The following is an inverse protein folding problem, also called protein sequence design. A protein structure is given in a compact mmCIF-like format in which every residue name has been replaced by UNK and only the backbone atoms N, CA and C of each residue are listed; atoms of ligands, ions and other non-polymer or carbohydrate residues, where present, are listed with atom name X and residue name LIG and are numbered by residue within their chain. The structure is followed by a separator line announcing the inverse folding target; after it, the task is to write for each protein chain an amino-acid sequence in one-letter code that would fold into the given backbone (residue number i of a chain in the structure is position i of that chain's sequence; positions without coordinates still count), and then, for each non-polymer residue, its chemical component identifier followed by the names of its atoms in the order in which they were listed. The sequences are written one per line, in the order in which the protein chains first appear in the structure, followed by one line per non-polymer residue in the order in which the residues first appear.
data_IF_133139969918
#
_entry.id   IF_133139969918
#
_cell.length_a   1.000
_cell.length_b   1.000
_cell.length_c   1.000
_cell.angle_alpha   90.00
_cell.angle_beta   90.00
_cell.angle_gamma   90.00
#
_symmetry.space_group_name_H-M   'P 1'
#
loop_
_entity.id
_entity.type
_entity.pdbx_description
1 polymer ?
#
# COMPACT_ATOMS: atom_id res chain seq x y z
N UNK A 1 -17.77 -2.90 -7.14
CA UNK A 1 -16.96 -2.00 -7.08
C UNK A 1 -16.76 -0.94 -5.65
N UNK A 2 -16.18 -1.38 -4.93
CA UNK A 2 -16.19 0.09 -3.31
C UNK A 2 -14.47 0.39 -3.56
N UNK A 3 -14.86 1.99 -2.74
CA UNK A 3 -13.72 2.14 -2.82
C UNK A 3 -13.72 3.15 -1.18
N UNK A 4 -12.66 2.91 -0.64
CA UNK A 4 -12.37 2.91 1.02
C UNK A 4 -11.38 4.27 0.81
N UNK A 5 -11.47 5.27 1.39
CA UNK A 5 -10.33 6.25 1.56
C UNK A 5 -9.58 5.93 2.85
N UNK A 6 -9.06 5.66 3.12
CA UNK A 6 -7.72 5.56 3.93
C UNK A 6 -6.90 7.05 4.13
N UNK A 7 -7.07 6.95 5.64
CA UNK A 7 -6.21 8.49 6.13
C UNK A 7 -5.85 9.01 7.99
N UNK A 8 -5.77 9.80 7.52
CA UNK A 8 -5.88 10.23 8.90
C UNK A 8 -7.12 10.73 9.85
N UNK A 9 -7.70 11.75 8.74
CA UNK A 9 -8.78 12.55 9.22
C UNK A 9 -10.14 11.51 9.74
N UNK A 10 -11.07 12.11 9.90
CA UNK A 10 -12.33 11.50 11.07
C UNK A 10 -13.49 10.87 10.15
N UNK A 11 -13.41 11.40 8.62
CA UNK A 11 -13.88 10.66 7.48
C UNK A 11 -13.74 10.03 6.40
N UNK A 12 -12.46 9.21 7.58
CA UNK A 12 -11.44 8.54 6.36
C UNK A 12 -11.65 7.58 7.24
N UNK A 13 -10.79 6.10 6.27
CA UNK A 13 -11.38 4.62 7.08
C UNK A 13 -9.47 4.47 7.86
N UNK A 14 -9.72 3.76 8.87
CA UNK A 14 -8.53 3.13 9.01
C UNK A 14 -8.15 2.01 8.53
N UNK A 15 -7.07 1.90 8.16
CA UNK A 15 -6.43 1.21 7.14
C UNK A 15 -7.06 -0.75 7.26
N UNK A 16 -7.24 -1.25 8.29
CA UNK A 16 -7.78 -2.67 8.94
C UNK A 16 -8.80 -2.40 8.93
N UNK A 17 -9.63 -1.37 9.31
CA UNK A 17 -10.99 -1.26 8.66
C UNK A 17 -11.64 -1.32 7.57
N UNK A 18 -10.90 -0.44 7.04
CA UNK A 18 -10.84 -0.86 5.64
C UNK A 18 -10.71 -2.37 4.45
N UNK A 19 -9.79 -2.53 5.04
CA UNK A 19 -9.29 -4.15 4.48
C UNK A 19 -10.28 -5.10 5.21
N UNK A 20 -10.98 -5.19 6.23
CA UNK A 20 -11.63 -5.82 6.53
C UNK A 20 -13.25 -5.83 5.89
N UNK A 21 -13.65 -4.49 5.78
CA UNK A 21 -14.71 -4.41 5.02
C UNK A 21 -15.01 -4.40 3.64
N UNK A 22 -13.36 -4.08 2.75
CA UNK A 22 -13.52 -4.16 1.51
C UNK A 22 -13.88 -5.67 1.46
N UNK A 23 -14.15 -6.19 -0.20
CA UNK A 23 -14.20 -7.39 -0.77
C UNK A 23 -13.64 -7.59 -2.31
N UNK A 24 -13.33 -8.37 -2.29
CA UNK A 24 -12.66 -8.95 -3.39
C UNK A 24 -13.05 -7.84 -4.87
N UNK A 25 -12.13 -6.87 -5.72
CA UNK A 25 -12.50 -5.84 -6.64
C UNK A 25 -12.24 -4.84 -5.98
N UNK A 26 -12.50 -4.62 -4.60
CA UNK A 26 -12.58 -3.48 -4.16
C UNK A 26 -10.92 -2.81 -4.52
N UNK A 27 -11.01 -0.97 -4.38
CA UNK A 27 -10.23 -0.50 -4.11
C UNK A 27 -9.55 0.62 -2.88
N UNK A 28 -8.48 0.44 -2.06
CA UNK A 28 -8.17 0.88 -1.44
C UNK A 28 -7.63 1.91 -1.79
N UNK A 29 -8.19 3.34 -1.21
CA UNK A 29 -7.20 4.28 -1.65
C UNK A 29 -6.70 5.08 -0.66
N UNK A 30 -5.66 5.86 -0.53
CA UNK A 30 -4.52 6.36 0.17
C UNK A 30 -4.86 7.74 0.26
N UNK A 31 -5.61 9.08 1.11
CA UNK A 31 -5.39 10.21 0.78
C UNK A 31 -4.31 10.81 1.02
N UNK A 32 -4.31 11.81 -0.13
CA UNK A 32 -3.53 13.06 -0.77
C UNK A 32 -2.75 13.33 0.42
N UNK A 33 -1.05 12.70 0.10
CA UNK A 33 -0.07 13.59 1.41
C UNK A 33 0.02 12.40 2.55
N UNK A 34 -0.79 11.25 2.60
CA UNK A 34 -0.90 10.17 4.18
C UNK A 34 0.57 9.13 3.97
N UNK A 35 1.20 9.18 4.92
CA UNK A 35 2.38 8.49 4.97
C UNK A 35 1.94 7.35 6.05
N UNK A 36 1.22 6.06 5.42
CA UNK A 36 0.77 4.92 5.91
C UNK A 36 1.53 4.68 6.96
N UNK A 37 1.79 3.69 8.29
CA UNK A 37 3.18 3.54 9.28
C UNK A 37 2.44 2.23 9.43
N UNK A 38 3.04 1.26 9.76
CA UNK A 38 2.76 0.00 10.47
C UNK A 38 3.59 -0.62 11.44
N UNK A 39 3.71 -1.02 12.62
CA UNK A 39 4.74 -1.32 13.38
C UNK A 39 5.57 -2.49 12.70
N UNK A 40 6.46 -2.19 13.09
CA UNK A 40 8.11 -2.70 12.30
C UNK A 40 8.52 -4.36 12.38
N UNK A 41 7.37 -4.51 13.83
CA UNK A 41 7.69 -6.03 14.37
C UNK A 41 6.24 -6.81 14.22
N UNK A 42 5.31 -6.51 13.23
CA UNK A 42 4.14 -6.81 12.74
C UNK A 42 4.08 -6.58 11.26
N UNK A 43 3.20 -7.79 10.58
CA UNK A 43 3.25 -7.88 9.28
C UNK A 43 1.91 -8.06 8.97
N UNK A 44 1.12 -7.16 7.96
CA UNK A 44 0.06 -7.33 7.75
C UNK A 44 -0.51 -8.60 6.33
N UNK A 45 -1.58 -9.29 7.28
CA UNK A 45 -1.34 -10.65 6.18
C UNK A 45 -2.58 -10.01 4.91
N UNK A 46 -2.26 -10.06 3.57
CA UNK A 46 -3.56 -10.15 2.58
C UNK A 46 -3.89 -11.71 2.16
N UNK A 47 -5.17 -11.41 2.01
CA UNK A 47 -5.75 -13.00 1.24
C UNK A 47 -6.89 -12.70 0.74
N UNK A 48 -6.83 -11.29 0.19
CA UNK A 48 -8.12 -10.78 -0.52
C UNK A 48 -7.67 -10.48 -2.45
N UNK A 49 -8.51 -10.14 -2.80
CA UNK A 49 -7.95 -9.23 -4.54
C UNK A 49 -8.15 -7.96 -3.79
N UNK A 50 -7.43 -6.96 -4.29
CA UNK A 50 -7.48 -5.69 -4.08
C UNK A 50 -6.36 -4.94 -4.48
N UNK A 51 -7.02 -3.36 -4.92
CA UNK A 51 -6.11 -2.37 -5.90
C UNK A 51 -6.21 -1.64 -4.50
N UNK A 52 -4.52 -1.11 -4.59
CA UNK A 52 -4.21 -0.51 -3.53
C UNK A 52 -3.61 0.87 -3.99
N UNK A 53 -4.08 1.93 -4.07
CA UNK A 53 -4.00 3.39 -5.14
C UNK A 53 -3.59 4.19 -3.90
N UNK A 54 -2.65 4.67 -4.64
CA UNK A 54 -1.94 6.27 -4.05
C UNK A 54 -1.59 7.83 -5.17
N UNK A 55 -1.04 8.62 -4.47
CA UNK A 55 -1.52 9.88 -5.35
C UNK A 55 -0.27 10.49 -5.90
N UNK A 56 -0.10 10.81 -7.54
CA UNK A 56 1.21 11.09 -7.79
C UNK A 56 1.14 12.37 -8.40
N UNK A 57 1.98 13.18 -8.39
CA UNK A 57 1.65 14.64 -9.34
C UNK A 57 3.16 14.55 -10.55
N UNK A 58 3.17 15.54 -11.21
CA UNK A 58 4.32 15.13 -12.19
C UNK A 58 5.26 16.57 -11.27
N UNK A 59 6.48 15.83 -11.48
CA UNK A 59 7.33 16.76 -11.08
C UNK A 59 7.77 18.08 -12.12
N UNK A 60 7.12 19.35 -11.57
CA UNK A 60 7.90 20.58 -12.56
C UNK A 60 9.05 20.79 -12.71
N UNK A 61 10.14 19.88 -12.08
CA UNK A 61 11.97 20.42 -12.54
C UNK A 61 12.18 18.99 -13.11
N UNK A 62 11.53 18.73 -13.57
CA UNK A 62 11.96 17.08 -14.12
C UNK A 62 11.21 16.22 -15.07
N UNK A 63 11.81 15.54 -14.75
CA UNK A 63 10.98 13.99 -15.36
C UNK A 63 10.50 13.29 -14.60
N UNK A 64 9.61 12.86 -14.63
CA UNK A 64 9.05 11.48 -13.50
C UNK A 64 8.16 12.30 -12.82
N UNK A 65 7.33 11.12 -11.86
CA UNK A 65 6.34 11.78 -10.65
C UNK A 65 7.06 11.87 -9.32
N UNK A 66 6.21 12.76 -8.83
CA UNK A 66 6.31 12.63 -7.18
C UNK A 66 5.25 12.06 -6.27
N UNK A 67 5.67 11.13 -5.73
CA UNK A 67 4.65 10.10 -5.00
C UNK A 67 4.26 10.92 -3.65
N UNK A 68 2.95 10.79 -3.43
CA UNK A 68 2.17 12.13 -2.51
C UNK A 68 2.18 10.91 -1.52
N UNK A 69 1.94 9.74 -1.54
CA UNK A 69 1.81 8.25 -0.14
C UNK A 69 2.85 7.80 -0.13
N UNK A 70 3.49 7.05 0.99
CA UNK A 70 4.66 6.08 1.54
C UNK A 70 3.65 5.47 2.12
N UNK A 71 4.39 4.10 2.12
CA UNK A 71 3.95 2.84 2.96
C UNK A 71 5.04 2.49 3.40
N UNK A 72 5.39 2.66 5.23
CA UNK A 72 6.07 2.24 5.76
C UNK A 72 5.47 0.79 6.38
N UNK A 73 5.80 -0.32 5.89
CA UNK A 73 4.76 -1.66 6.35
C UNK A 73 4.89 -3.04 5.60
N UNK A 74 5.54 -4.23 6.21
CA UNK A 74 5.85 -5.36 5.98
C UNK A 74 4.33 -5.86 5.43
N UNK A 75 4.10 -6.28 4.65
CA UNK A 75 2.73 -7.05 3.76
C UNK A 75 3.56 -8.67 3.49
N UNK A 76 2.37 -9.64 3.75
CA UNK A 76 2.65 -11.12 3.55
C UNK A 76 1.31 -11.35 2.84
N UNK A 77 1.29 -11.90 1.34
CA UNK A 77 0.27 -12.29 0.76
C UNK A 77 0.45 -13.62 0.77
N UNK A 78 -1.03 -14.36 0.93
CA UNK A 78 -0.85 -15.75 1.52
C UNK A 78 -1.87 -16.08 0.25
N UNK A 79 -2.23 -17.53 0.09
CA UNK A 79 -2.81 -17.98 -1.02
C UNK A 79 -4.75 -17.03 -1.18
N UNK A 80 -4.62 -16.89 -2.19
CA UNK A 80 -6.35 -15.81 -2.56
C UNK A 80 -5.12 -14.66 -2.57
N UNK A 81 -4.94 -14.28 -2.43
CA UNK A 81 -4.34 -13.13 -2.85
C UNK A 81 -3.84 -12.89 -4.49
N UNK A 82 -4.73 -11.50 -4.39
CA UNK A 82 -4.42 -10.89 -5.77
C UNK A 82 -4.22 -9.38 -5.24
N UNK A 83 -3.00 -8.64 -5.50
CA UNK A 83 -3.32 -6.98 -5.46
C UNK A 83 -2.34 -6.52 -6.60
N UNK A 84 -2.91 -5.57 -6.38
CA UNK A 84 -2.22 -4.04 -7.57
C UNK A 84 -2.12 -3.39 -6.80
N UNK A 85 -0.55 -2.67 -6.78
CA UNK A 85 -0.07 -1.13 -5.97
C UNK A 85 0.08 -0.61 -7.05
N UNK A 86 -0.60 0.91 -6.97
CA UNK A 86 -0.41 1.98 -7.54
C UNK A 86 -0.04 3.23 -7.36
N UNK A 87 1.08 3.90 -7.84
CA UNK A 87 1.34 5.09 -7.24
C UNK A 87 2.02 5.45 -5.86
N UNK A 88 2.38 4.54 -5.25
CA UNK A 88 3.14 4.01 -3.89
C UNK A 88 4.26 3.94 -3.95
N UNK A 89 5.05 4.31 -2.56
CA UNK A 89 6.15 4.41 -2.50
C UNK A 89 6.50 3.47 -0.95
N UNK A 90 6.95 2.36 -1.02
CA UNK A 90 7.44 1.80 0.12
C UNK A 90 8.79 2.01 0.58
N UNK A 91 8.78 2.29 1.87
CA UNK A 91 9.46 2.71 2.88
C UNK A 91 9.88 1.43 3.01
N UNK A 92 11.17 0.75 2.75
CA UNK A 92 12.08 -0.19 3.61
C UNK A 92 12.63 -0.25 4.83
N UNK A 93 11.59 -0.66 6.03
CA UNK A 93 12.50 -1.09 7.25
C UNK A 93 11.51 -1.93 7.69
N UNK A 94 12.57 -2.06 9.38
CA UNK A 94 12.00 -3.03 9.98
C UNK A 94 12.79 -4.72 9.59
N UNK A 95 12.29 -5.47 9.92
CA UNK A 95 12.91 -7.13 10.22
C UNK A 95 12.14 -8.02 9.23
N UNK A 96 11.44 -7.66 8.66
CA UNK A 96 10.26 -8.35 7.87
C UNK A 96 10.47 -7.87 6.18
N UNK A 97 10.55 -8.72 5.04
CA UNK A 97 10.30 -8.56 3.61
C UNK A 97 9.13 -7.35 3.75
N UNK A 98 9.39 -6.31 2.67
CA UNK A 98 8.32 -5.15 2.27
C UNK A 98 7.29 -6.25 1.61
N UNK A 99 7.10 -6.35 0.95
CA UNK A 99 6.38 -7.85 0.46
C UNK A 99 6.72 -9.17 0.33
N UNK A 100 6.21 -9.86 1.13
CA UNK A 100 6.06 -11.23 1.08
C UNK A 100 5.43 -12.05 0.39
N UNK A 101 5.52 -13.21 -0.42
CA UNK A 101 4.60 -13.47 -1.45
C UNK A 101 4.91 -15.29 -1.12
N UNK A 102 3.75 -15.75 -0.70
CA UNK A 102 3.42 -17.53 -0.20
C UNK A 102 2.47 -17.77 -1.77
N UNK A 103 2.87 -18.78 -1.93
CA UNK A 103 1.95 -19.76 -3.05
C UNK A 103 0.95 -19.55 -2.88
N UNK A 104 -0.11 -19.16 -4.17
CA UNK A 104 -0.92 -19.02 -4.56
C UNK A 104 -1.34 -17.76 -4.67
N UNK A 105 -0.11 -16.57 -4.76
CA UNK A 105 -0.72 -15.03 -3.96
C UNK A 105 -0.18 -14.58 -5.18
N UNK A 106 -0.72 -13.14 -5.56
CA UNK A 106 -0.06 -12.51 -6.83
C UNK A 106 -0.28 -11.00 -6.68
N UNK A 107 0.93 -10.60 -6.86
CA UNK A 107 0.90 -8.92 -7.06
C UNK A 107 1.55 -8.41 -8.21
N UNK A 108 0.93 -7.27 -8.13
CA UNK A 108 1.01 -6.00 -9.50
C UNK A 108 1.98 -5.07 -8.87
N UNK A 109 2.74 -4.62 -9.84
CA UNK A 109 2.98 -2.73 -9.27
C UNK A 109 2.93 -2.45 -10.17
N UNK A 110 2.26 -1.19 -10.39
CA UNK A 110 2.10 -0.21 -11.59
C UNK A 110 2.60 1.41 -11.11
N UNK A 111 3.69 1.50 -11.29
CA UNK A 111 4.60 2.72 -10.82
C UNK A 111 4.47 2.95 -9.35
N UNK A 112 5.54 2.18 -9.15
CA UNK A 112 5.95 1.96 -7.43
C UNK A 112 6.99 2.42 -7.23
N UNK A 113 7.51 3.17 -5.89
CA UNK A 113 9.45 2.83 -5.54
C UNK A 113 9.61 2.30 -4.63
N UNK A 114 10.66 1.96 -4.31
CA UNK A 114 11.03 1.59 -3.29
C UNK A 114 12.10 2.15 -2.71
N UNK A 115 11.24 2.69 -1.52
CA UNK A 115 13.08 3.87 -0.49
C UNK A 115 13.81 2.82 0.38
N UNK A 116 15.22 2.77 0.52
CA UNK A 116 15.60 1.94 1.27
C UNK A 116 16.06 2.77 2.18
N UNK A 117 15.89 3.12 4.00
CA UNK A 117 16.44 4.04 4.77
C UNK A 117 18.28 3.64 4.89
N UNK A 118 19.16 4.15 4.47
CA UNK A 118 20.73 4.21 4.97
C UNK A 118 20.88 4.60 6.66
N UNK A 119 21.33 3.77 7.23
CA UNK A 119 22.05 4.49 8.55
C UNK A 119 23.25 4.63 8.43
#
# INVERSE_FOLDING_TARGET
MAKYLVGPYNNSWNFMDAYNKAQNGDIIEFEDGYAFQWPTNQEIVIDKELHFVGQVVSNPNGNGQIFKNTIEAAFRFVAGAKVTFENLCFKVTGNYSTLLLWSGSEVTCKQVCFEISTQ
#
